data_IF_599275900958
#
_entry.id   IF_599275900958
#
_cell.length_a   1.000
_cell.length_b   1.000
_cell.length_c   1.000
_cell.angle_alpha   90.00
_cell.angle_beta   90.00
_cell.angle_gamma   90.00
#
_symmetry.space_group_name_H-M   'P 1'
#
loop_
_entity.id
_entity.type
_entity.pdbx_description
1 polymer ?
#
# COMPACT_ATOMS: atom_id res chain seq x y z
N UNK A 1 -19.29 -11.44 19.99
CA UNK A 1 -18.10 -11.77 19.86
C UNK A 1 -17.89 -12.77 18.40
N UNK A 2 -16.70 -12.85 18.03
CA UNK A 2 -16.41 -14.12 17.08
C UNK A 2 -16.78 -15.24 17.98
N UNK A 3 -16.83 -16.46 17.38
CA UNK A 3 -17.68 -17.57 17.38
C UNK A 3 -16.24 -18.70 17.63
N UNK A 4 -14.94 -18.47 16.48
CA UNK A 4 -14.17 -18.97 16.61
C UNK A 4 -12.91 -17.96 15.86
N UNK A 5 -11.49 -17.69 16.47
CA UNK A 5 -10.70 -16.96 15.45
C UNK A 5 -9.79 -17.83 15.16
N UNK A 6 -9.32 -18.32 13.92
CA UNK A 6 -7.82 -18.86 13.11
C UNK A 6 -6.96 -18.10 12.43
N UNK A 7 -5.94 -18.79 12.88
CA UNK A 7 -4.85 -17.60 12.17
C UNK A 7 -3.56 -18.92 11.91
N UNK A 8 -3.04 -18.41 10.70
CA UNK A 8 -2.04 -19.22 10.10
C UNK A 8 -0.39 -19.17 11.45
N UNK A 9 -0.08 -20.58 10.88
CA UNK A 9 1.42 -21.00 12.00
C UNK A 9 2.02 -19.73 12.32
N UNK A 10 2.65 -18.48 13.46
CA UNK A 10 3.34 -17.52 13.49
C UNK A 10 4.34 -17.85 12.77
N UNK A 11 5.21 -19.49 13.34
CA UNK A 11 6.46 -20.05 12.65
C UNK A 11 6.38 -19.67 11.29
N UNK A 12 5.72 -20.02 10.31
CA UNK A 12 5.72 -20.23 8.86
C UNK A 12 5.77 -18.66 8.29
N UNK A 13 5.45 -17.56 8.96
CA UNK A 13 5.92 -16.28 8.87
C UNK A 13 7.05 -15.65 9.07
N UNK A 14 7.73 -16.11 10.55
CA UNK A 14 8.81 -16.58 10.48
C UNK A 14 10.22 -16.86 9.77
N UNK A 15 9.61 -18.32 9.50
CA UNK A 15 10.26 -18.63 8.24
C UNK A 15 10.52 -18.14 7.19
N UNK A 16 9.14 -18.03 6.27
CA UNK A 16 8.95 -16.69 5.27
C UNK A 16 9.55 -15.54 5.34
N UNK A 17 10.06 -14.77 6.56
CA UNK A 17 10.36 -13.67 6.56
C UNK A 17 12.27 -13.95 6.42
N UNK A 18 12.34 -14.66 7.22
CA UNK A 18 14.02 -15.40 7.10
C UNK A 18 14.31 -15.60 6.01
N UNK A 19 13.33 -16.50 5.14
CA UNK A 19 13.90 -16.46 3.56
C UNK A 19 13.64 -15.35 2.52
N UNK A 20 13.17 -14.48 2.69
CA UNK A 20 13.08 -13.37 2.43
C UNK A 20 14.39 -12.50 2.26
N UNK A 21 15.07 -12.78 3.60
CA UNK A 21 16.35 -12.31 3.63
C UNK A 21 17.34 -12.85 3.12
N UNK A 22 16.97 -13.63 2.59
CA UNK A 22 18.22 -14.55 2.01
C UNK A 22 17.98 -13.83 0.48
N UNK A 23 16.71 -13.78 0.39
CA UNK A 23 16.50 -13.21 -1.24
C UNK A 23 17.09 -11.65 -0.91
N UNK A 24 16.93 -11.06 -0.50
CA UNK A 24 17.44 -9.36 0.20
C UNK A 24 19.03 -9.79 -0.39
N UNK A 25 19.58 -10.64 0.22
CA UNK A 25 21.46 -10.83 0.43
C UNK A 25 21.65 -11.04 -1.04
N UNK A 26 20.88 -11.64 -1.46
CA UNK A 26 21.28 -12.66 -2.90
C UNK A 26 21.18 -11.23 -4.25
N UNK A 27 20.53 -9.66 -3.60
CA UNK A 27 19.88 -9.12 -4.46
C UNK A 27 18.96 -9.38 -5.47
N UNK A 28 18.05 -10.11 -5.66
CA UNK A 28 16.82 -10.74 -5.90
C UNK A 28 15.84 -9.29 -5.97
N UNK A 29 15.47 -9.09 -4.72
CA UNK A 29 14.47 -7.72 -4.62
C UNK A 29 15.50 -6.98 -3.77
N UNK A 30 14.75 -5.56 -3.40
CA UNK A 30 15.19 -4.96 -2.08
C UNK A 30 14.27 -4.56 -1.31
N UNK A 31 12.76 -5.32 -1.50
CA UNK A 31 12.19 -5.19 -0.62
C UNK A 31 10.90 -6.81 -0.73
N UNK A 32 9.94 -7.05 0.04
CA UNK A 32 9.22 -7.43 -0.11
C UNK A 32 8.38 -7.99 1.11
N UNK A 33 6.59 -7.57 0.90
CA UNK A 33 5.97 -7.47 1.88
C UNK A 33 5.21 -8.82 2.34
N UNK A 34 5.35 -9.79 3.33
CA UNK A 34 4.94 -10.58 3.63
C UNK A 34 3.70 -10.51 4.42
N UNK A 35 2.81 -11.03 4.69
CA UNK A 35 1.53 -11.51 4.70
C UNK A 35 0.88 -12.03 5.65
N UNK A 36 0.28 -12.53 7.02
CA UNK A 36 0.06 -14.02 7.09
C UNK A 36 -2.05 -13.27 7.09
N UNK A 37 -2.66 -14.23 7.21
CA UNK A 37 -4.18 -14.63 7.31
C UNK A 37 -4.83 -14.88 8.61
N UNK A 38 -5.72 -14.40 8.84
CA UNK A 38 -6.39 -14.57 10.37
C UNK A 38 -7.72 -15.00 9.60
N UNK A 39 -8.56 -15.81 9.92
CA UNK A 39 -9.96 -16.64 9.56
C UNK A 39 -10.90 -16.42 10.89
N UNK A 40 -11.88 -15.41 10.55
CA UNK A 40 -12.73 -15.04 12.06
C UNK A 40 -14.01 -15.72 11.32
N UNK A 41 -14.62 -17.02 12.06
CA UNK A 41 -15.71 -17.10 12.15
C UNK A 41 -17.41 -16.69 13.05
N UNK A 42 -18.44 -16.56 12.62
CA UNK A 42 -19.11 -15.78 13.67
C UNK A 42 -20.67 -17.17 13.56
N UNK A 43 -21.22 -17.23 14.52
CA UNK A 43 -22.33 -17.73 14.75
C UNK A 43 -23.63 -17.24 13.78
N UNK A 44 -23.97 -16.02 13.43
CA UNK A 44 -24.55 -15.42 12.78
C UNK A 44 -23.70 -14.56 11.64
N UNK A 45 -24.72 -14.39 9.88
CA UNK A 45 -24.09 -14.05 9.01
C UNK A 45 -23.97 -12.16 9.42
N UNK A 46 -22.68 -11.83 9.36
CA UNK A 46 -22.21 -10.37 9.37
C UNK A 46 -23.00 -9.56 8.21
N UNK A 47 -23.18 -8.56 9.22
CA UNK A 47 -23.66 -7.95 8.17
C UNK A 47 -22.55 -6.58 7.21
N UNK A 48 -22.07 -6.43 6.18
CA UNK A 48 -21.20 -5.78 5.95
C UNK A 48 -20.96 -4.42 6.06
N UNK A 49 -22.23 -3.82 6.06
CA UNK A 49 -22.03 -2.44 6.08
C UNK A 49 -22.18 -1.94 7.69
N UNK A 50 -22.90 -3.17 8.98
CA UNK A 50 -22.40 -2.78 10.18
C UNK A 50 -20.90 -2.70 10.30
N UNK A 51 -20.45 -3.72 10.17
CA UNK A 51 -18.73 -4.21 10.19
C UNK A 51 -17.95 -2.65 9.47
N UNK A 52 -18.61 -2.32 8.06
CA UNK A 52 -18.42 -0.56 7.91
C UNK A 52 -18.28 0.31 8.52
N UNK A 53 -19.32 0.28 9.26
CA UNK A 53 -19.73 1.86 9.91
C UNK A 53 -18.75 1.70 11.62
N UNK A 54 -18.61 0.19 11.82
CA UNK A 54 -17.72 0.07 13.26
C UNK A 54 -16.38 0.15 13.03
N UNK A 55 -15.92 -0.53 11.58
CA UNK A 55 -14.45 -0.26 11.41
C UNK A 55 -14.31 1.73 10.75
N UNK A 56 -15.18 2.16 10.50
CA UNK A 56 -14.93 3.66 9.92
C UNK A 56 -14.79 4.44 10.98
N UNK A 57 -15.69 4.03 12.25
CA UNK A 57 -15.96 5.14 13.79
C UNK A 57 -14.63 4.62 14.31
N UNK A 58 -13.75 3.46 14.12
CA UNK A 58 -12.54 3.42 15.06
C UNK A 58 -11.39 3.82 14.08
N UNK A 59 -11.26 3.29 13.26
CA UNK A 59 -10.18 3.97 11.89
C UNK A 59 -10.84 4.25 10.74
N UNK A 60 -11.12 5.76 10.71
CA UNK A 60 -11.32 6.67 9.74
C UNK A 60 -10.04 6.88 8.59
N UNK A 61 -10.24 6.13 7.69
CA UNK A 61 -9.43 6.88 6.57
C UNK A 61 -10.12 7.16 4.88
N UNK A 62 -9.56 7.19 4.18
CA UNK A 62 -9.64 8.46 3.47
C UNK A 62 -10.45 7.72 2.02
N UNK A 63 -9.65 6.53 2.19
CA UNK A 63 -10.21 5.64 1.02
C UNK A 63 -11.12 4.13 1.61
N UNK A 64 -11.42 4.00 2.57
CA UNK A 64 -12.21 3.37 3.19
C UNK A 64 -13.58 3.19 1.89
N UNK A 65 -13.75 1.90 2.24
CA UNK A 65 -15.09 1.61 1.21
C UNK A 65 -15.78 -0.24 1.42
N UNK A 66 -16.64 -0.30 0.91
CA UNK A 66 -17.58 -1.51 0.69
C UNK A 66 -17.30 -1.97 -0.61
N UNK A 67 -17.33 -3.19 -1.17
CA UNK A 67 -17.58 -4.25 -2.54
C UNK A 67 -18.55 -5.14 -2.22
N UNK A 68 -19.23 -4.82 -2.94
CA UNK A 68 -20.25 -6.46 -2.61
C UNK A 68 -20.18 -7.24 -4.17
N UNK A 69 -20.27 -8.01 -3.41
CA UNK A 69 -20.20 -9.47 -4.82
C UNK A 69 -21.35 -10.21 -4.13
N UNK A 70 -21.73 -11.29 -5.19
CA UNK A 70 -22.51 -12.52 -5.12
C UNK A 70 -22.33 -13.06 -3.36
N UNK A 71 -22.25 -13.51 -2.76
CA UNK A 71 -21.94 -14.18 -1.71
C UNK A 71 -20.47 -13.44 -0.80
N UNK A 72 -20.70 -12.34 -1.22
CA UNK A 72 -19.13 -12.17 -0.41
C UNK A 72 -19.22 -10.79 -0.64
N UNK A 73 -18.43 -9.81 0.21
CA UNK A 73 -18.26 -8.60 0.39
C UNK A 73 -16.55 -8.12 1.03
N UNK A 74 -16.38 -7.13 0.11
CA UNK A 74 -14.81 -6.34 0.95
C UNK A 74 -15.05 -5.28 1.55
N UNK A 75 -14.51 -5.17 2.31
CA UNK A 75 -14.73 -3.96 4.20
C UNK A 75 -13.22 -3.67 3.66
N UNK A 76 -13.28 -2.23 3.56
CA UNK A 76 -11.86 -1.97 3.42
C UNK A 76 -12.19 -0.14 4.28
N UNK A 77 -10.71 -0.14 5.39
CA UNK A 77 -9.96 1.27 5.50
C UNK A 77 -8.41 1.17 5.22
N UNK A 78 -8.52 1.35 3.89
CA UNK A 78 -7.40 1.81 3.08
C UNK A 78 -6.64 3.11 3.30
N UNK A 79 -5.66 3.36 3.87
CA UNK A 79 -5.23 4.73 4.36
C UNK A 79 -4.39 5.62 2.87
N UNK A 80 -3.94 4.46 2.14
CA UNK A 80 -3.19 5.11 0.75
C UNK A 80 -4.18 4.75 -0.59
N UNK A 81 -4.27 5.67 -1.25
CA UNK A 81 -4.62 5.58 -3.14
C UNK A 81 -3.48 5.21 -3.84
N UNK A 82 -4.59 3.71 -4.42
CA UNK A 82 -3.29 3.70 -5.53
C UNK A 82 -3.29 4.43 -7.12
N UNK A 83 -4.24 4.80 -6.99
CA UNK A 83 -4.35 5.70 -8.19
C UNK A 83 -5.41 6.79 -8.41
N UNK A 84 -5.35 7.43 -9.04
CA UNK A 84 -6.38 8.77 -9.45
C UNK A 84 -5.84 8.83 -10.88
N UNK A 85 -7.12 8.80 -11.55
CA UNK A 85 -7.57 9.21 -13.05
C UNK A 85 -8.62 10.06 -13.00
N UNK A 86 -7.90 11.63 -13.95
CA UNK A 86 -8.90 12.98 -13.99
C UNK A 86 -8.72 13.26 -15.73
N UNK A 87 -9.55 13.12 -16.26
CA UNK A 87 -9.29 13.37 -17.90
C UNK A 87 -8.27 11.78 -18.65
N UNK A 88 -7.49 12.41 -19.07
CA UNK A 88 -5.91 11.84 -19.36
C UNK A 88 -5.01 12.31 -18.62
N UNK A 89 -5.17 12.92 -17.46
CA UNK A 89 -3.89 12.64 -16.45
C UNK A 89 -4.15 11.18 -15.45
N UNK A 90 -3.08 10.53 -15.16
CA UNK A 90 -2.84 9.57 -14.31
C UNK A 90 -1.96 10.42 -12.83
N UNK A 91 -2.44 10.06 -11.62
CA UNK A 91 -1.65 10.22 -10.62
C UNK A 91 -1.52 9.21 -9.46
N UNK A 92 -0.16 9.27 -9.09
CA UNK A 92 -0.02 7.90 -7.73
C UNK A 92 0.87 8.86 -6.71
N UNK A 93 0.45 8.14 -5.63
CA UNK A 93 0.99 9.48 -4.27
C UNK A 93 1.66 8.14 -3.19
N UNK A 94 2.26 7.83 -3.59
CA UNK A 94 3.41 6.91 -2.57
C UNK A 94 3.93 7.91 -1.41
N UNK A 95 3.53 6.60 -0.11
CA UNK A 95 3.94 7.09 1.37
C UNK A 95 4.84 6.56 1.88
N UNK A 96 6.11 6.88 2.18
CA UNK A 96 7.02 6.30 3.11
C UNK A 96 7.30 7.30 4.42
N UNK A 97 7.58 6.25 5.69
CA UNK A 97 8.17 7.18 6.92
C UNK A 97 6.61 7.81 7.62
N UNK A 98 6.54 7.13 8.22
CA UNK A 98 5.54 7.95 9.31
C UNK A 98 5.88 8.43 10.70
N UNK A 99 5.16 9.81 11.33
CA UNK A 99 5.50 10.15 12.62
C UNK A 99 4.21 10.16 13.42
N UNK A 100 3.66 9.70 14.46
CA UNK A 100 2.79 10.10 15.05
C UNK A 100 2.53 11.52 15.27
N UNK A 101 1.02 11.92 15.67
CA UNK A 101 0.83 13.66 16.04
C UNK A 101 0.35 13.50 17.29
N UNK A 102 0.79 14.28 18.10
CA UNK A 102 -0.08 14.76 20.25
C UNK A 102 -0.31 15.93 20.29
N UNK A 103 -1.17 15.77 20.65
CA UNK A 103 -1.30 17.38 21.00
C UNK A 103 -0.23 17.99 22.17
N UNK A 104 0.40 19.28 21.66
CA UNK A 104 1.41 19.90 22.57
C UNK A 104 2.69 19.39 22.09
N UNK A 105 2.74 18.67 21.15
CA UNK A 105 3.95 18.17 20.65
C UNK A 105 5.07 18.90 19.72
N UNK A 106 6.20 18.85 19.37
CA UNK A 106 7.23 19.36 18.72
C UNK A 106 7.21 18.90 17.11
N UNK A 107 5.89 19.26 16.42
CA UNK A 107 6.18 19.36 15.07
C UNK A 107 7.36 19.11 14.35
N UNK A 108 8.06 19.92 14.72
CA UNK A 108 9.64 20.37 14.03
C UNK A 108 10.58 19.33 14.50
N UNK A 109 10.80 18.97 15.95
CA UNK A 109 11.55 17.87 16.04
C UNK A 109 11.08 16.65 15.30
N UNK A 110 9.90 16.02 15.01
CA UNK A 110 9.85 15.02 14.23
C UNK A 110 9.66 15.39 12.85
N UNK A 111 9.37 16.44 12.33
CA UNK A 111 9.56 16.45 10.97
C UNK A 111 11.50 16.46 10.55
N UNK A 112 11.63 16.61 11.26
CA UNK A 112 13.20 16.83 10.91
C UNK A 112 13.71 15.25 11.33
N UNK A 113 13.14 14.34 12.25
CA UNK A 113 13.55 13.15 12.49
C UNK A 113 12.97 12.22 11.30
N UNK A 114 12.20 12.89 10.75
CA UNK A 114 11.50 12.04 9.42
C UNK A 114 11.68 12.22 8.12
N UNK A 115 12.59 13.25 7.73
CA UNK A 115 12.98 14.02 6.90
C UNK A 115 14.68 13.86 7.22
N UNK A 116 14.89 13.58 7.89
CA UNK A 116 16.60 13.33 7.71
C UNK A 116 17.31 11.64 8.09
N UNK A 117 15.89 10.65 8.37
CA UNK A 117 15.98 9.12 8.66
C UNK A 117 16.55 8.47 7.03
N UNK A 118 18.07 8.31 6.78
CA UNK A 118 18.32 7.49 5.95
C UNK A 118 17.51 6.36 5.00
N UNK A 119 17.45 5.47 5.89
CA UNK A 119 16.40 4.03 5.70
C UNK A 119 14.92 4.48 4.91
N UNK A 120 14.18 5.55 5.65
CA UNK A 120 12.91 5.85 5.21
C UNK A 120 13.03 6.95 3.91
N UNK A 121 13.94 7.93 3.77
CA UNK A 121 14.17 8.15 2.60
C UNK A 121 14.71 7.45 1.14
N UNK A 122 15.29 5.94 1.32
CA UNK A 122 15.96 5.32 0.70
C UNK A 122 14.34 4.43 -0.15
N UNK A 123 13.77 4.13 1.63
CA UNK A 123 12.69 3.23 0.74
C UNK A 123 11.98 4.06 0.04
N UNK A 124 11.53 5.99 0.24
CA UNK A 124 10.67 6.55 -0.48
C UNK A 124 11.32 6.88 -1.65
N UNK A 125 12.29 7.13 -1.95
CA UNK A 125 13.42 7.02 -3.25
C UNK A 125 12.28 5.75 -4.24
N UNK A 126 12.66 4.48 -3.52
CA UNK A 126 12.28 2.96 -3.86
C UNK A 126 10.47 3.07 -4.88
N UNK A 127 10.26 3.53 -3.59
CA UNK A 127 8.58 3.33 -3.91
C UNK A 127 8.38 4.45 -4.62
N UNK A 128 9.12 5.70 -5.04
CA UNK A 128 8.38 6.76 -5.97
C UNK A 128 9.14 5.92 -7.74
N UNK A 129 10.39 5.46 -7.56
CA UNK A 129 10.78 4.68 -8.47
C UNK A 129 10.10 3.62 -9.09
N UNK A 130 9.07 3.11 -8.43
CA UNK A 130 8.23 1.79 -8.94
C UNK A 130 6.80 2.66 -9.06
N UNK A 131 6.33 3.76 -8.60
CA UNK A 131 5.07 4.54 -8.94
C UNK A 131 5.84 5.41 -10.45
N UNK A 132 6.71 5.88 -10.98
CA UNK A 132 7.12 5.77 -12.20
C UNK A 132 7.19 4.76 -13.08
N UNK A 133 7.88 3.77 -12.78
CA UNK A 133 7.56 2.49 -13.28
C UNK A 133 6.50 2.18 -13.91
N UNK A 134 5.37 2.03 -12.70
CA UNK A 134 4.01 1.46 -12.95
C UNK A 134 3.28 2.24 -14.20
N UNK A 135 4.22 3.68 -13.75
CA UNK A 135 2.49 4.52 -14.61
C UNK A 135 3.63 4.70 -16.01
N UNK A 136 4.86 4.94 -16.35
CA UNK A 136 5.34 4.67 -17.47
C UNK A 136 4.96 3.33 -18.64
N UNK A 137 4.08 2.58 -18.25
CA UNK A 137 3.58 1.24 -18.82
C UNK A 137 2.40 1.82 -19.55
N UNK A 138 1.78 2.54 -19.19
CA UNK A 138 0.40 3.18 -19.52
C UNK A 138 0.52 4.63 -19.88
N UNK A 139 1.53 5.48 -19.76
CA UNK A 139 1.49 6.93 -19.87
C UNK A 139 2.16 7.08 -21.12
N UNK A 140 2.03 8.29 -22.37
CA UNK A 140 2.74 8.53 -22.93
C UNK A 140 4.11 9.12 -22.65
N UNK A 141 5.01 8.68 -23.58
CA UNK A 141 6.45 8.54 -23.11
C UNK A 141 6.77 9.57 -22.74
N UNK A 142 7.78 10.11 -22.08
CA UNK A 142 8.29 11.43 -21.64
C UNK A 142 7.41 12.48 -20.77
N UNK A 143 5.91 11.83 -20.16
CA UNK A 143 5.21 12.31 -19.15
C UNK A 143 4.82 11.98 -18.25
N UNK A 144 5.72 11.37 -17.75
CA UNK A 144 5.49 10.63 -16.33
C UNK A 144 6.55 11.56 -15.60
N UNK A 145 6.27 12.43 -14.67
CA UNK A 145 6.87 13.21 -13.95
C UNK A 145 6.63 13.30 -12.56
N UNK A 146 7.44 13.44 -11.44
CA UNK A 146 7.70 13.70 -9.88
C UNK A 146 7.29 15.34 -9.75
N UNK A 147 6.04 15.52 -9.83
CA UNK A 147 5.65 16.97 -9.03
C UNK A 147 6.02 17.26 -7.69
N UNK A 148 5.88 16.86 -7.02
CA UNK A 148 5.91 16.67 -5.83
C UNK A 148 6.77 15.53 -5.00
N UNK A 149 8.11 15.76 -4.25
CA UNK A 149 9.14 14.70 -4.33
C UNK A 149 9.06 14.92 -2.64
N UNK A 150 9.53 14.39 -2.09
CA UNK A 150 9.30 14.11 -0.06
C UNK A 150 8.63 15.10 0.45
N UNK A 151 7.31 15.64 0.15
CA UNK A 151 6.67 16.78 1.18
C UNK A 151 6.18 16.14 2.26
N UNK A 152 6.08 16.51 3.48
CA UNK A 152 6.12 16.44 4.67
C UNK A 152 4.19 16.56 4.72
N UNK A 153 3.57 15.60 4.71
CA UNK A 153 1.92 15.64 4.59
C UNK A 153 1.48 15.39 6.33
N UNK A 154 1.19 16.83 6.85
CA UNK A 154 -0.02 16.94 8.19
C UNK A 154 -1.49 16.65 7.98
N UNK A 155 -1.56 15.21 9.08
CA UNK A 155 -2.77 15.09 9.50
C UNK A 155 -3.24 14.89 10.42
N UNK A 156 -4.05 15.38 11.33
CA UNK A 156 -4.54 15.25 12.84
C UNK A 156 -4.15 14.15 13.53
N UNK A 157 -3.49 13.15 13.53
CA UNK A 157 -2.88 12.34 14.35
C UNK A 157 -1.48 11.77 13.94
N UNK A 158 -1.09 12.10 12.10
CA UNK A 158 0.30 11.63 12.04
C UNK A 158 0.88 12.93 10.66
N UNK A 159 2.06 12.26 10.55
CA UNK A 159 2.65 12.78 9.36
C UNK A 159 3.22 11.84 8.93
N UNK A 160 3.45 12.27 7.55
CA UNK A 160 4.35 11.28 6.52
C UNK A 160 4.72 12.38 5.56
N UNK A 161 6.18 11.21 5.18
CA UNK A 161 6.44 11.99 3.81
C UNK A 161 5.59 11.56 2.58
N UNK A 162 5.34 12.13 1.82
CA UNK A 162 4.94 11.67 0.22
C UNK A 162 5.32 12.67 -0.50
N UNK A 163 5.10 12.08 -1.97
CA UNK A 163 5.62 12.52 -3.16
C UNK A 163 4.80 11.79 -4.15
N UNK A 164 4.56 13.06 -5.29
CA UNK A 164 3.18 13.15 -6.18
C UNK A 164 4.09 12.64 -7.60
N UNK A 165 3.66 11.41 -7.98
CA UNK A 165 3.81 11.18 -9.28
C UNK A 165 2.67 11.80 -10.48
N UNK A 166 3.26 11.69 -11.72
CA UNK A 166 1.78 12.27 -12.71
C UNK A 166 2.30 11.67 -13.92
N UNK A 167 1.35 11.41 -14.55
CA UNK A 167 1.74 11.06 -16.62
C UNK A 167 0.47 11.53 -17.09
N UNK A 168 0.79 11.59 -18.32
CA UNK A 168 -0.58 11.51 -19.22
C UNK A 168 -1.03 9.90 -19.83
N UNK A 169 -2.04 9.62 -19.89
CA UNK A 169 -2.84 8.29 -19.99
C UNK A 169 -2.22 8.26 -21.65
N UNK A 170 -1.72 7.40 -22.33
CA UNK A 170 -1.72 6.95 -23.74
C UNK A 170 -2.87 6.69 -24.26
N UNK A 171 -3.18 6.88 -25.54
CA UNK A 171 -4.89 7.02 -26.31
C UNK A 171 -5.18 6.09 -26.54
N UNK A 172 -4.22 4.87 -25.99
CA UNK A 172 -4.98 3.33 -26.52
C UNK A 172 -5.09 2.46 -25.11
N UNK A 173 -4.98 3.42 -24.22
CA UNK A 173 -5.21 2.96 -22.49
C UNK A 173 -6.49 3.27 -21.75
N UNK A 174 -6.84 2.47 -21.29
CA UNK A 174 -7.98 3.24 -20.45
C UNK A 174 -7.86 2.97 -18.89
N UNK A 175 -8.65 3.55 -18.04
CA UNK A 175 -8.19 3.52 -16.45
C UNK A 175 -8.02 2.26 -16.19
N UNK A 176 -8.76 1.51 -16.86
CA UNK A 176 -8.24 0.16 -16.35
C UNK A 176 -7.45 -0.38 -16.39
N UNK A 177 -6.73 -0.46 -17.72
CA UNK A 177 -5.45 -0.37 -18.04
C UNK A 177 -4.47 0.57 -17.22
N UNK A 178 -4.65 1.89 -16.47
CA UNK A 178 -3.87 2.11 -15.52
C UNK A 178 -4.13 1.53 -14.25
N UNK A 179 -5.38 0.86 -13.60
CA UNK A 179 -5.45 0.31 -12.46
C UNK A 179 -4.81 -1.36 -12.60
N UNK A 180 -4.53 -1.73 -13.76
CA UNK A 180 -3.66 -3.42 -13.86
C UNK A 180 -1.97 -2.87 -14.16
N UNK A 181 -1.54 -1.94 -14.31
CA UNK A 181 -0.61 -1.67 -14.35
C UNK A 181 0.07 -1.43 -13.06
N UNK A 182 -0.62 -0.73 -12.14
CA UNK A 182 -0.61 0.04 -10.74
C UNK A 182 -0.59 -1.12 -9.48
N UNK A 183 -1.72 -1.90 -10.02
CA UNK A 183 -1.77 -2.83 -9.01
C UNK A 183 -1.25 -4.79 -8.72
N UNK A 184 -0.43 -5.07 -7.82
CA UNK A 184 -0.77 -4.40 -6.52
C UNK A 184 0.19 -3.13 -6.01
N UNK A 185 0.00 -2.43 -5.38
CA UNK A 185 0.30 -1.35 -4.67
C UNK A 185 2.25 -1.51 -4.39
N UNK A 186 3.27 -0.72 -4.58
CA UNK A 186 4.02 -1.27 -4.43
C UNK A 186 4.49 -1.40 -2.50
N UNK A 187 4.29 -0.58 -1.68
CA UNK A 187 3.74 -0.42 -0.72
C UNK A 187 3.40 -1.90 -0.38
N UNK A 188 2.52 -2.71 -0.86
CA UNK A 188 2.02 -3.99 -0.23
C UNK A 188 2.65 -5.17 -1.02
N UNK A 189 3.93 -5.31 -2.13
CA UNK A 189 4.15 -6.04 -2.45
C UNK A 189 5.59 -5.75 -2.39
N UNK A 190 6.31 -4.92 -2.87
CA UNK A 190 7.86 -5.24 -2.83
C UNK A 190 8.68 -4.49 -4.15
N UNK A 191 9.65 -4.30 -4.42
CA UNK A 191 10.88 -4.18 -5.43
C UNK A 191 11.78 -4.89 -5.95
N UNK A 192 12.20 -5.05 -7.22
CA UNK A 192 11.01 -5.23 -8.31
C UNK A 192 9.88 -5.83 -8.13
N UNK A 193 8.66 -5.05 -8.72
CA UNK A 193 7.45 -5.52 -8.30
C UNK A 193 7.09 -7.42 -8.80
N UNK A 194 7.52 -7.36 -9.98
CA UNK A 194 7.05 -9.01 -10.40
C UNK A 194 8.07 -10.10 -9.61
N UNK A 195 9.23 -9.46 -9.24
CA UNK A 195 10.17 -10.32 -8.47
C UNK A 195 9.38 -10.85 -7.05
N UNK A 196 8.68 -9.48 -6.54
CA UNK A 196 8.80 -9.40 -5.02
C UNK A 196 7.13 -9.94 -5.35
N UNK A 197 6.29 -10.28 -6.25
CA UNK A 197 5.17 -10.65 -6.26
C UNK A 197 5.56 -12.08 -6.34
N UNK A 198 6.51 -12.83 -7.18
CA UNK A 198 6.76 -14.22 -7.74
C UNK A 198 7.56 -14.68 -5.67
N UNK A 199 7.76 -14.06 -5.32
CA UNK A 199 8.38 -14.77 -3.91
C UNK A 199 7.18 -14.61 -2.94
N UNK A 200 6.38 -14.02 -2.91
CA UNK A 200 5.25 -14.13 -2.08
C UNK A 200 4.47 -14.65 -2.76
N UNK A 201 4.05 -14.93 -3.78
CA UNK A 201 3.72 -16.27 -3.77
C UNK A 201 3.82 -17.78 -3.75
N UNK A 202 5.38 -17.87 -3.85
CA UNK A 202 5.77 -18.86 -3.05
C UNK A 202 5.82 -19.01 -1.60
N UNK A 203 5.96 -17.87 -0.93
CA UNK A 203 6.06 -18.15 0.41
C UNK A 203 4.82 -18.06 1.41
N UNK A 204 3.85 -17.39 0.70
CA UNK A 204 2.22 -17.08 1.27
C UNK A 204 1.45 -18.66 1.15
N UNK A 205 0.97 -18.67 1.92
CA UNK A 205 0.01 -19.96 2.51
C UNK A 205 -1.73 -19.39 1.24
N UNK A 206 -1.59 -18.75 1.14
CA UNK A 206 -3.43 -17.87 0.98
C UNK A 206 -3.31 -17.10 -0.22
N UNK A 207 -3.55 -17.22 -1.20
CA UNK A 207 -3.81 -15.54 -1.88
C UNK A 207 -4.42 -14.61 -1.27
N UNK A 208 -3.91 -13.27 -1.96
CA UNK A 208 -4.17 -12.18 -1.55
C UNK A 208 -5.42 -11.73 -2.15
N UNK A 209 -6.60 -11.62 -1.40
CA UNK A 209 -8.06 -10.87 -2.13
C UNK A 209 -7.75 -9.68 -2.53
#
# INVERSE_FOLDING_TARGET
PPAVVDEDPPQRYVDGVARVLDYLAAGDVYQANLSRGWQVSFDAALDPAALFQRLRGNNPAPFAGVFRGIGWSVVSASPERLVSVRGDVVETRPIAGTRPRFDGDDDAARIRELVGHPKERAEHVMLVDLGRNDLGRVCEPGTVEVVEFMEVRRYSHIMHLESTVTGTIAEDCTALDVVMAAFPAGTLSGAPKIRAMEIIDELEVSRRG
#
